data_IF_358290788207
#
_entry.id   IF_358290788207
#
_cell.length_a   1.000
_cell.length_b   1.000
_cell.length_c   1.000
_cell.angle_alpha   90.00
_cell.angle_beta   90.00
_cell.angle_gamma   90.00
#
_symmetry.space_group_name_H-M   'P 1'
#
loop_
_entity.id
_entity.type
_entity.pdbx_description
1 polymer ?
#
# COMPACT_ATOMS: atom_id res chain seq x y z
N UNK A 1 14.93 6.75 -7.51
CA UNK A 1 13.97 7.40 -6.80
C UNK A 1 13.15 6.55 -6.47
N UNK A 2 12.11 6.43 -5.16
CA UNK A 2 11.47 5.45 -4.50
C UNK A 2 10.64 6.55 -4.62
N UNK A 3 9.36 5.68 -4.88
CA UNK A 3 7.84 5.45 -5.22
C UNK A 3 7.71 5.47 -4.00
N UNK A 4 6.50 6.69 -3.26
CA UNK A 4 5.94 6.64 -2.06
C UNK A 4 4.50 6.66 -2.45
N UNK A 5 3.74 5.57 -2.42
CA UNK A 5 2.20 4.97 -2.27
C UNK A 5 1.71 5.71 -0.85
N UNK A 6 0.46 6.72 -1.12
CA UNK A 6 -0.15 7.05 0.15
C UNK A 6 -1.51 6.32 0.05
N UNK A 7 -1.72 5.48 1.44
CA UNK A 7 -3.01 4.32 1.05
C UNK A 7 -3.78 5.34 2.00
N UNK A 8 -5.09 5.18 1.23
CA UNK A 8 -6.30 5.75 1.49
C UNK A 8 -6.90 4.95 2.48
N UNK A 9 -7.79 5.23 3.33
CA UNK A 9 -9.07 4.18 4.30
C UNK A 9 -9.82 3.28 3.26
N UNK A 10 -9.91 4.18 1.91
CA UNK A 10 -10.74 3.35 0.99
C UNK A 10 -9.87 2.17 0.82
N UNK A 11 -8.64 1.90 0.62
CA UNK A 11 -7.88 0.95 0.33
C UNK A 11 -8.02 -1.06 1.14
N UNK A 12 -8.80 -0.63 2.97
CA UNK A 12 -9.27 -1.13 3.91
C UNK A 12 -10.26 -2.23 3.55
N UNK A 13 -11.20 -1.32 2.47
CA UNK A 13 -11.90 -2.22 2.43
C UNK A 13 -12.21 -2.75 0.39
N UNK A 14 -11.11 -3.51 0.07
CA UNK A 14 -11.51 -5.09 0.19
C UNK A 14 -10.09 -6.02 0.53
N UNK A 15 -10.80 -6.88 1.20
CA UNK A 15 -9.53 -7.99 1.69
C UNK A 15 -8.43 -8.31 1.21
N UNK A 16 -8.63 -8.71 -0.60
CA UNK A 16 -7.66 -9.25 -1.37
C UNK A 16 -6.94 -7.93 -1.73
N UNK A 17 -7.54 -6.58 -1.72
CA UNK A 17 -6.53 -5.26 -2.58
C UNK A 17 -5.49 -5.29 -1.47
N UNK A 18 -5.93 -5.10 -0.02
CA UNK A 18 -4.89 -4.88 1.39
C UNK A 18 -3.61 -5.85 1.35
N UNK A 19 -4.15 -7.47 0.74
CA UNK A 19 -3.06 -7.90 0.58
C UNK A 19 -2.15 -8.35 -0.88
N UNK A 20 -2.37 -7.70 -2.07
CA UNK A 20 -1.63 -7.36 -2.63
C UNK A 20 -0.90 -5.91 -2.33
N UNK A 21 -1.72 -5.10 -2.03
CA UNK A 21 -0.31 -3.90 -1.51
C UNK A 21 0.49 -4.39 -0.44
N UNK A 22 -0.18 -5.09 0.73
CA UNK A 22 1.02 -5.41 2.03
C UNK A 22 2.42 -6.17 0.92
N UNK A 23 1.76 -7.52 -0.03
CA UNK A 23 2.79 -7.73 -0.30
C UNK A 23 3.72 -7.13 -1.07
N UNK A 24 2.83 -6.16 -2.37
CA UNK A 24 3.75 -5.12 -2.69
C UNK A 24 4.60 -4.18 -1.89
N UNK A 25 4.41 -3.93 -1.03
CA UNK A 25 5.74 -3.35 -0.27
C UNK A 25 6.53 -3.68 0.13
N UNK A 26 5.50 -5.23 0.86
CA UNK A 26 7.10 -6.12 1.32
C UNK A 26 8.28 -6.58 -0.15
N UNK A 27 7.89 -6.39 -1.34
CA UNK A 27 8.78 -6.47 -2.21
C UNK A 27 9.73 -5.48 -2.70
N UNK A 28 10.17 -4.36 -2.10
CA UNK A 28 10.65 -3.30 -2.02
C UNK A 28 10.35 -2.09 -3.57
N UNK A 29 9.27 -2.26 -3.91
CA UNK A 29 9.26 -1.46 -5.07
C UNK A 29 8.53 0.03 -4.41
N UNK A 30 7.49 -0.53 -3.43
CA UNK A 30 7.59 1.41 -3.39
C UNK A 30 7.92 1.44 -1.56
N UNK A 31 7.39 2.47 -1.13
CA UNK A 31 7.57 2.71 0.28
C UNK A 31 5.78 3.00 0.58
N UNK A 32 5.00 2.51 1.27
CA UNK A 32 3.89 2.57 1.97
C UNK A 32 4.44 3.31 2.87
N UNK A 33 3.07 4.70 2.51
CA UNK A 33 2.26 5.49 3.76
C UNK A 33 1.32 5.62 3.96
N UNK A 34 0.32 6.02 5.28
CA UNK A 34 -1.34 5.94 5.39
C UNK A 34 -1.07 7.69 5.26
N UNK A 35 -2.56 7.84 4.91
CA UNK A 35 -3.10 8.79 4.93
C UNK A 35 -3.01 9.59 5.99
N UNK A 36 -2.83 10.71 6.84
CA UNK A 36 -3.61 11.08 7.79
C UNK A 36 -5.24 11.28 8.45
#
# INVERSE_FOLDING_TARGET
MRFVVIYDACVLYPAPLRDLLMRLATTGLFAARWTE
#
